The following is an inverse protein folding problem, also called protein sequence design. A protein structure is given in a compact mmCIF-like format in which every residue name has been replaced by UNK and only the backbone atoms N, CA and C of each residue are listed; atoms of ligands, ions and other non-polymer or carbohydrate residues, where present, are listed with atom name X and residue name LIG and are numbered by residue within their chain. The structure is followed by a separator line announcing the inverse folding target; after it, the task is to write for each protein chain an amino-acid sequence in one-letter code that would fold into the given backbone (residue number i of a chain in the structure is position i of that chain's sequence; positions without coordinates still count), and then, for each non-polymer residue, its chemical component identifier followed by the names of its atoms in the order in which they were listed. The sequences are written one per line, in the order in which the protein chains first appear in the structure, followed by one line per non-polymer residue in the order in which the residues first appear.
data_IF_367778657400
#
_entry.id   IF_367778657400
#
_cell.length_a   1.000
_cell.length_b   1.000
_cell.length_c   1.000
_cell.angle_alpha   90.00
_cell.angle_beta   90.00
_cell.angle_gamma   90.00
#
_symmetry.space_group_name_H-M   'P 1'
#
loop_
_entity.id
_entity.type
_entity.pdbx_description
1 polymer ?
#
# COMPACT_ATOMS: atom_id res chain seq x y z
N UNK A 1 10.49 -55.31 65.55
CA UNK A 1 11.87 -55.32 64.07
C UNK A 1 10.57 -55.35 63.10
N UNK A 2 10.48 -54.06 62.88
CA UNK A 2 11.47 -52.98 62.56
C UNK A 2 11.84 -53.08 61.07
N UNK A 3 11.36 -52.35 60.04
CA UNK A 3 11.77 -51.62 59.16
C UNK A 3 10.86 -50.36 58.57
N UNK A 4 11.06 -49.01 59.01
CA UNK A 4 10.76 -47.60 58.31
C UNK A 4 11.36 -48.09 57.25
N UNK A 5 11.15 -47.71 56.06
CA UNK A 5 11.95 -47.88 54.84
C UNK A 5 11.77 -45.56 54.71
N UNK A 6 12.96 -45.09 55.12
CA UNK A 6 13.06 -44.21 54.98
C UNK A 6 13.61 -43.73 54.06
N UNK A 7 12.59 -43.26 52.75
CA UNK A 7 12.64 -42.77 51.90
C UNK A 7 13.62 -40.98 51.34
N UNK A 8 15.02 -42.18 50.91
CA UNK A 8 16.10 -41.01 50.81
C UNK A 8 15.62 -40.06 49.84
N UNK A 9 15.32 -38.73 50.24
CA UNK A 9 15.23 -37.71 49.56
C UNK A 9 16.64 -37.52 48.79
N UNK A 10 16.80 -37.66 47.38
CA UNK A 10 17.80 -37.84 46.69
C UNK A 10 17.86 -36.25 46.42
N UNK A 11 19.02 -35.61 47.73
CA UNK A 11 19.13 -34.28 47.86
C UNK A 11 19.97 -33.62 46.01
N UNK A 12 18.97 -32.74 45.48
CA UNK A 12 19.02 -31.82 44.65
C UNK A 12 20.11 -31.28 44.54
N UNK A 13 21.36 -32.04 43.47
CA UNK A 13 22.29 -31.84 42.97
C UNK A 13 22.74 -30.22 42.61
N UNK A 14 23.19 -29.46 42.98
CA UNK A 14 23.34 -28.28 41.95
C UNK A 14 23.77 -27.95 40.69
N UNK A 15 22.87 -27.87 40.03
CA UNK A 15 23.35 -27.81 38.41
C UNK A 15 24.56 -27.42 38.10
N UNK A 16 25.42 -27.96 37.01
CA UNK A 16 26.83 -28.38 37.11
C UNK A 16 26.61 -27.11 36.46
N UNK A 17 28.09 -26.85 35.80
CA UNK A 17 28.31 -25.56 34.54
C UNK A 17 28.34 -26.91 33.24
N UNK A 18 27.95 -27.90 33.47
CA UNK A 18 27.96 -28.62 32.37
C UNK A 18 26.74 -28.99 31.77
N UNK A 19 25.64 -28.95 32.96
CA UNK A 19 24.51 -29.14 32.66
C UNK A 19 23.58 -27.58 32.11
N UNK A 20 24.26 -26.56 33.03
CA UNK A 20 23.94 -25.22 32.19
C UNK A 20 24.39 -24.93 30.54
N UNK A 21 25.81 -25.36 30.27
CA UNK A 21 26.20 -25.15 29.10
C UNK A 21 25.25 -25.86 27.99
N UNK A 22 25.05 -26.98 28.43
CA UNK A 22 24.12 -27.80 27.86
C UNK A 22 22.49 -27.26 27.81
N UNK A 23 22.24 -27.02 28.40
CA UNK A 23 20.67 -26.27 28.21
C UNK A 23 21.16 -24.92 27.31
N UNK A 24 22.10 -24.30 27.90
CA UNK A 24 22.21 -22.91 26.69
C UNK A 24 22.58 -23.80 24.80
N UNK A 25 23.28 -24.55 24.91
CA UNK A 25 23.25 -25.06 24.23
C UNK A 25 22.27 -25.86 22.85
N UNK A 26 20.81 -26.24 24.14
CA UNK A 26 19.96 -26.82 23.34
C UNK A 26 18.73 -25.49 23.06
N UNK A 27 19.23 -24.35 23.97
CA UNK A 27 18.30 -23.33 24.25
C UNK A 27 18.54 -22.23 22.03
N UNK A 28 19.82 -22.42 21.96
CA UNK A 28 20.55 -22.12 20.71
C UNK A 28 19.79 -22.82 20.00
N UNK A 29 20.28 -24.04 19.88
CA UNK A 29 19.29 -24.85 18.84
C UNK A 29 17.91 -24.77 18.63
N UNK A 30 17.47 -24.70 19.43
CA UNK A 30 15.90 -24.48 19.55
C UNK A 30 15.48 -22.89 18.42
N UNK A 31 15.92 -22.05 19.12
CA UNK A 31 15.99 -20.32 18.97
C UNK A 31 16.62 -20.51 17.10
N UNK A 32 17.80 -21.24 16.68
CA UNK A 32 18.26 -21.28 15.55
C UNK A 32 17.31 -21.98 14.37
N UNK A 33 16.62 -23.23 15.20
CA UNK A 33 15.42 -23.73 14.28
C UNK A 33 14.28 -23.22 14.56
N UNK A 34 13.84 -22.26 14.62
CA UNK A 34 12.42 -21.11 15.11
C UNK A 34 13.00 -20.18 13.97
N UNK A 35 13.65 -19.58 14.40
CA UNK A 35 14.61 -18.57 13.08
C UNK A 35 14.37 -19.17 11.41
N UNK A 36 14.92 -20.41 11.45
CA UNK A 36 14.82 -21.40 10.05
C UNK A 36 13.64 -21.34 9.71
N UNK A 37 12.81 -21.91 10.52
CA UNK A 37 11.05 -21.75 10.37
C UNK A 37 10.06 -20.70 10.04
N UNK A 38 10.62 -19.61 10.47
CA UNK A 38 10.33 -17.88 10.43
C UNK A 38 10.87 -17.81 9.12
N UNK A 39 11.87 -17.39 8.75
CA UNK A 39 13.06 -17.06 7.69
C UNK A 39 12.44 -17.94 6.48
N UNK A 40 12.42 -19.35 6.49
CA UNK A 40 11.39 -19.99 5.10
C UNK A 40 10.02 -19.32 4.92
N UNK A 41 9.57 -19.37 6.20
CA UNK A 41 8.14 -18.40 6.08
C UNK A 41 7.93 -17.36 5.62
N UNK A 42 8.88 -16.47 5.61
CA UNK A 42 8.77 -15.07 4.85
C UNK A 42 9.32 -15.60 3.52
N UNK A 43 10.19 -15.93 3.25
CA UNK A 43 10.92 -16.32 1.92
C UNK A 43 9.56 -16.34 1.27
N UNK A 44 8.34 -17.95 1.63
CA UNK A 44 7.55 -18.01 0.63
C UNK A 44 6.65 -17.15 1.04
N UNK A 45 6.43 -16.10 1.47
CA UNK A 45 5.27 -15.39 1.23
C UNK A 45 5.88 -14.23 0.52
N UNK A 46 6.86 -14.05 0.25
CA UNK A 46 7.99 -13.08 -0.94
C UNK A 46 7.93 -13.62 -1.95
N UNK A 47 7.85 -14.55 -2.42
CA UNK A 47 8.00 -15.37 -3.67
C UNK A 47 6.37 -15.86 -4.09
N UNK A 48 5.41 -15.65 -3.02
CA UNK A 48 4.33 -15.75 -3.93
C UNK A 48 3.64 -14.24 -3.54
N UNK A 49 4.09 -13.12 -3.13
CA UNK A 49 4.02 -11.32 -3.48
C UNK A 49 4.64 -11.10 -4.78
N UNK A 50 5.73 -11.88 -5.03
CA UNK A 50 6.26 -11.76 -6.59
C UNK A 50 5.09 -11.87 -7.60
N UNK A 51 4.87 -13.46 -7.44
CA UNK A 51 3.93 -13.41 -8.45
C UNK A 51 2.86 -13.20 -8.60
N UNK A 52 2.75 -12.67 -7.67
CA UNK A 52 1.18 -11.61 -7.69
C UNK A 52 1.52 -10.57 -8.35
N UNK A 53 2.71 -9.67 -8.20
CA UNK A 53 3.27 -8.32 -8.81
C UNK A 53 3.63 -9.07 -10.28
N UNK A 54 4.21 -10.07 -10.65
CA UNK A 54 4.22 -10.27 -12.07
C UNK A 54 3.01 -10.48 -13.04
N UNK A 55 2.09 -11.23 -12.32
CA UNK A 55 0.30 -11.19 -12.71
C UNK A 55 -0.13 -9.55 -13.14
N UNK A 56 -0.16 -9.03 -12.28
CA UNK A 56 -0.96 -7.92 -12.11
C UNK A 56 0.22 -6.74 -12.90
N UNK A 57 1.50 -7.03 -13.37
CA UNK A 57 2.07 -6.38 -14.73
C UNK A 57 1.72 -6.67 -15.89
N UNK A 58 1.55 -8.44 -15.80
CA UNK A 58 0.90 -8.76 -17.16
C UNK A 58 -0.74 -8.09 -17.39
N UNK A 59 -1.63 -7.98 -16.69
CA UNK A 59 -2.57 -7.72 -16.35
C UNK A 59 -3.49 -6.30 -17.03
N UNK A 60 -1.89 -5.24 -16.27
CA UNK A 60 -2.03 -4.16 -16.58
C UNK A 60 -1.46 -4.01 -18.07
N UNK A 61 -0.66 -4.60 -18.27
CA UNK A 61 0.02 -4.14 -20.10
C UNK A 61 -0.85 -4.61 -20.96
N UNK A 62 -1.89 -6.28 -20.81
CA UNK A 62 -2.74 -6.26 -21.37
C UNK A 62 -4.22 -4.95 -21.17
N UNK A 63 -4.20 -5.11 -20.77
CA UNK A 63 -5.22 -3.80 -20.32
C UNK A 63 -5.16 -1.93 -21.28
N UNK A 64 -3.56 -1.96 -20.88
CA UNK A 64 -3.00 -0.99 -21.29
C UNK A 64 -3.00 -1.00 -22.97
N UNK A 65 -2.64 -2.40 -23.49
CA UNK A 65 -2.59 -2.73 -24.93
C UNK A 65 -3.36 -2.39 -25.25
N UNK A 66 -4.65 -3.60 -24.87
CA UNK A 66 -6.39 -3.38 -25.18
C UNK A 66 -7.08 -1.88 -25.83
N UNK A 67 -6.62 -0.82 -24.39
CA UNK A 67 -6.94 0.37 -24.65
C UNK A 67 -6.16 1.55 -25.83
N UNK A 68 -5.03 1.05 -25.79
CA UNK A 68 -3.96 1.54 -27.32
C UNK A 68 -4.94 0.90 -28.23
N UNK A 69 -5.20 -0.35 -28.33
CA UNK A 69 -5.55 -0.71 -29.76
C UNK A 69 -6.99 -0.02 -29.82
N UNK A 70 -7.65 0.19 -29.00
CA UNK A 70 -9.23 0.35 -29.10
C UNK A 70 -8.86 2.27 -29.59
N UNK A 71 -8.15 3.09 -29.26
CA UNK A 71 -7.55 4.37 -29.55
C UNK A 71 -7.20 4.32 -31.01
N UNK A 72 -6.19 3.48 -31.64
CA UNK A 72 -5.88 3.12 -33.01
C UNK A 72 -6.91 2.58 -33.76
N UNK A 73 -7.94 1.83 -33.12
CA UNK A 73 -9.08 1.26 -33.94
C UNK A 73 -10.16 2.25 -34.77
N UNK A 74 -10.18 3.23 -33.65
CA UNK A 74 -11.50 4.27 -34.38
C UNK A 74 -12.48 4.04 -33.21
N UNK A 75 -12.44 2.94 -32.27
CA UNK A 75 -13.59 2.27 -31.63
C UNK A 75 -14.33 3.85 -30.50
N UNK A 76 -12.99 4.82 -30.48
CA UNK A 76 -13.01 5.65 -29.37
C UNK A 76 -13.15 7.06 -30.31
N UNK A 77 -13.15 7.12 -31.39
CA UNK A 77 -13.28 8.06 -32.25
C UNK A 77 -15.18 8.32 -32.65
N UNK A 78 -15.14 9.92 -32.13
CA UNK A 78 -15.97 10.75 -31.88
C UNK A 78 -17.66 10.22 -31.71
N UNK A 79 -18.47 10.39 -30.83
CA UNK A 79 -20.05 10.55 -30.57
C UNK A 79 -20.91 11.36 -31.32
N UNK A 80 -20.06 12.33 -32.11
CA UNK A 80 -20.30 13.45 -33.08
C UNK A 80 -19.91 13.74 -34.45
N UNK A 81 -20.47 13.10 -35.46
CA UNK A 81 -20.30 13.57 -37.15
C UNK A 81 -21.41 15.18 -36.70
N UNK A 82 -20.37 15.92 -37.80
CA UNK A 82 -21.38 16.87 -38.49
C UNK A 82 -22.83 16.99 -38.72
N UNK A 83 -23.26 15.50 -39.44
CA UNK A 83 -24.40 15.30 -39.85
C UNK A 83 -25.03 14.71 -39.13
N UNK A 84 -25.00 14.25 -38.06
CA UNK A 84 -25.86 14.23 -36.38
C UNK A 84 -26.14 14.91 -35.58
N UNK A 85 -25.51 16.15 -35.50
CA UNK A 85 -25.66 17.03 -34.97
C UNK A 85 -26.84 17.91 -36.08
N UNK A 86 -26.11 18.15 -37.18
CA UNK A 86 -27.02 19.33 -37.96
C UNK A 86 -28.38 18.74 -37.83
N UNK A 87 -28.58 17.17 -38.24
CA UNK A 87 -29.98 16.54 -38.24
C UNK A 87 -30.71 16.69 -37.02
N UNK A 88 -29.97 16.74 -35.62
CA UNK A 88 -30.58 16.97 -34.25
C UNK A 88 -30.93 18.39 -34.51
N UNK A 89 -30.34 19.32 -34.30
CA UNK A 89 -29.98 20.76 -33.61
C UNK A 89 -30.44 21.03 -34.83
N UNK A 90 -30.71 21.02 -35.49
CA UNK A 90 -30.90 21.89 -37.44
C UNK A 90 -30.02 23.12 -37.52
N UNK A 91 -29.84 23.59 -36.52
CA UNK A 91 -28.85 25.48 -36.83
C UNK A 91 -27.76 25.06 -35.08
N UNK A 92 -27.18 25.92 -35.94
CA UNK A 92 -25.45 25.87 -35.62
C UNK A 92 -25.71 26.16 -33.76
N UNK A 93 -26.30 27.81 -33.75
CA UNK A 93 -27.15 28.39 -32.57
C UNK A 93 -27.48 27.55 -31.43
N UNK A 94 -28.93 26.59 -32.04
CA UNK A 94 -29.21 25.68 -31.08
C UNK A 94 -28.39 24.95 -30.80
N UNK A 95 -27.22 23.67 -31.76
CA UNK A 95 -26.49 22.97 -30.71
C UNK A 95 -25.53 24.01 -29.77
N UNK A 96 -25.06 24.92 -29.90
CA UNK A 96 -23.96 25.59 -29.29
C UNK A 96 -25.02 26.56 -27.56
N UNK A 97 -26.12 26.62 -27.82
CA UNK A 97 -26.53 26.63 -26.47
C UNK A 97 -27.07 25.24 -25.97
N UNK A 98 -27.50 24.33 -26.52
CA UNK A 98 -27.47 23.00 -26.13
C UNK A 98 -26.27 22.68 -24.98
N UNK A 99 -24.86 22.68 -26.00
CA UNK A 99 -23.75 21.95 -25.17
C UNK A 99 -23.41 23.26 -24.31
N UNK A 100 -23.54 24.50 -24.33
CA UNK A 100 -22.69 25.58 -23.94
C UNK A 100 -21.59 26.51 -24.29
N UNK A 101 -21.36 25.76 -26.10
CA UNK A 101 -19.89 26.05 -26.01
C UNK A 101 -19.90 26.92 -27.31
N UNK A 102 -19.01 27.53 -27.08
CA UNK A 102 -18.70 29.07 -28.01
C UNK A 102 -17.72 28.32 -29.43
N UNK A 103 -18.47 27.79 -30.59
CA UNK A 103 -17.74 27.47 -31.53
C UNK A 103 -17.74 28.38 -32.89
N UNK A 104 -16.90 28.26 -33.71
CA UNK A 104 -17.13 29.61 -34.71
C UNK A 104 -18.43 28.76 -36.48
N UNK A 105 -18.30 27.64 -36.35
CA UNK A 105 -18.77 26.40 -37.19
C UNK A 105 -19.48 25.55 -37.12
N UNK A 106 -20.13 24.33 -37.45
CA UNK A 106 -19.91 22.96 -37.37
C UNK A 106 -18.66 22.16 -37.22
N UNK A 107 -17.81 22.42 -38.03
CA UNK A 107 -16.79 21.63 -37.84
C UNK A 107 -15.85 22.15 -36.42
N UNK A 108 -15.67 23.32 -36.31
CA UNK A 108 -15.38 23.58 -34.91
C UNK A 108 -16.04 23.52 -33.63
N UNK A 109 -16.98 23.16 -33.38
CA UNK A 109 -18.13 22.76 -32.36
C UNK A 109 -18.04 20.93 -32.27
N UNK A 110 -17.88 20.51 -33.57
CA UNK A 110 -17.35 18.91 -33.78
C UNK A 110 -16.03 18.72 -32.80
N UNK A 111 -15.22 18.92 -33.56
CA UNK A 111 -13.58 19.46 -32.48
C UNK A 111 -14.15 19.46 -31.30
N UNK A 112 -14.59 20.59 -30.57
CA UNK A 112 -14.44 21.00 -29.55
C UNK A 112 -15.08 19.72 -28.62
N UNK A 113 -16.69 19.50 -29.29
CA UNK A 113 -16.98 18.37 -28.34
C UNK A 113 -16.52 17.18 -28.41
N UNK A 114 -15.61 16.32 -29.38
CA UNK A 114 -14.54 15.12 -29.46
C UNK A 114 -13.63 15.59 -28.62
N UNK A 115 -12.85 16.94 -28.50
CA UNK A 115 -11.68 17.10 -27.34
C UNK A 115 -12.36 17.24 -26.10
N UNK A 116 -13.79 17.66 -26.10
CA UNK A 116 -14.25 17.31 -24.30
C UNK A 116 -15.03 16.08 -24.30
N UNK A 117 -14.81 15.12 -25.25
CA UNK A 117 -15.33 14.24 -24.78
C UNK A 117 -14.13 12.69 -25.01
N UNK A 118 -12.34 13.27 -25.39
CA UNK A 118 -11.44 12.81 -25.36
C UNK A 118 -10.63 13.57 -23.78
N UNK A 119 -11.40 14.03 -22.76
CA UNK A 119 -10.84 14.33 -21.41
C UNK A 119 -10.75 12.33 -21.14
N UNK A 120 -10.19 11.94 -20.65
CA UNK A 120 -9.90 10.70 -20.25
C UNK A 120 -10.99 10.28 -19.49
N UNK A 121 -11.59 9.41 -19.67
CA UNK A 121 -12.49 8.65 -18.25
C UNK A 121 -11.65 8.50 -17.10
N UNK A 122 -10.39 8.50 -17.04
CA UNK A 122 -9.41 9.26 -16.02
C UNK A 122 -10.06 10.15 -14.86
N UNK A 123 -11.41 10.96 -15.49
CA UNK A 123 -11.49 12.23 -14.56
C UNK A 123 -13.18 11.63 -14.05
N UNK A 124 -13.48 10.60 -14.54
CA UNK A 124 -14.75 10.33 -14.13
C UNK A 124 -15.13 9.12 -13.04
N UNK A 125 -13.40 8.10 -12.84
CA UNK A 125 -12.87 7.60 -11.94
C UNK A 125 -12.42 8.29 -10.96
N UNK A 126 -12.57 9.34 -11.13
CA UNK A 126 -11.78 9.73 -9.70
C UNK A 126 -13.50 9.81 -9.01
N UNK A 127 -13.01 8.85 -8.05
CA UNK A 127 -13.74 8.88 -6.56
C UNK A 127 -14.21 9.38 -6.11
N UNK A 128 -15.66 9.82 -5.42
CA UNK A 128 -15.30 11.74 -4.64
C UNK A 128 -14.62 10.88 -3.32
N UNK A 129 -14.05 12.03 -3.25
CA UNK A 129 -12.89 12.59 -2.11
C UNK A 129 -13.04 12.59 -1.14
N UNK A 130 -13.16 10.63 -0.75
CA UNK A 130 -13.64 10.24 0.77
C UNK A 130 -11.95 10.10 1.34
N UNK A 131 -11.52 9.84 0.48
CA UNK A 131 -9.89 9.44 1.22
C UNK A 131 -8.59 10.10 1.29
N UNK A 132 -9.24 11.19 0.67
CA UNK A 132 -7.45 12.67 0.98
C UNK A 132 -7.92 12.85 2.83
N UNK A 133 -8.86 13.34 3.43
CA UNK A 133 -9.20 13.35 5.01
C UNK A 133 -8.29 12.36 5.68
N UNK A 134 -8.83 11.13 5.16
CA UNK A 134 -8.02 10.03 6.41
C UNK A 134 -6.38 10.02 6.11
N UNK A 135 -5.97 9.86 5.30
CA UNK A 135 -4.57 10.57 4.68
C UNK A 135 -3.48 11.61 5.15
N UNK A 136 -4.66 12.85 5.20
CA UNK A 136 -4.21 14.32 5.78
C UNK A 136 -4.18 13.79 6.92
N UNK A 137 -5.30 13.13 7.90
CA UNK A 137 -5.62 13.31 9.49
C UNK A 137 -4.47 11.38 9.78
N UNK A 138 -3.97 11.16 8.78
CA UNK A 138 -2.58 10.49 9.59
C UNK A 138 -1.40 10.72 9.30
N UNK A 139 -1.30 12.15 8.11
CA UNK A 139 -0.14 12.44 8.46
C UNK A 139 0.21 13.51 9.97
N UNK A 140 -0.95 14.07 10.19
CA UNK A 140 -1.10 15.03 11.31
C UNK A 140 -1.11 13.76 12.70
N UNK A 141 -1.20 12.93 12.36
CA UNK A 141 -0.99 11.96 14.12
C UNK A 141 0.31 11.61 13.87
N UNK A 142 0.64 11.11 12.97
CA UNK A 142 2.24 10.73 12.33
C UNK A 142 3.52 12.22 12.84
N UNK A 143 2.95 13.19 12.80
CA UNK A 143 3.83 14.41 12.84
C UNK A 143 3.55 14.20 14.13
N UNK A 144 2.40 14.26 14.72
CA UNK A 144 2.37 14.78 16.23
C UNK A 144 3.08 13.17 17.55
N UNK A 145 3.15 12.18 16.79
CA UNK A 145 4.02 11.34 17.61
C UNK A 145 5.50 11.35 16.97
N UNK A 146 6.00 11.76 16.43
CA UNK A 146 7.25 12.26 15.96
C UNK A 146 8.05 13.47 17.24
N UNK A 147 6.92 14.92 17.18
CA UNK A 147 7.45 15.72 18.13
C UNK A 147 7.12 15.52 19.29
N UNK A 148 6.30 14.60 19.88
CA UNK A 148 5.95 13.02 21.16
C UNK A 148 7.94 12.60 21.35
N UNK A 149 8.19 11.61 19.95
CA UNK A 149 8.92 10.78 20.38
C UNK A 149 10.36 11.26 20.59
N UNK A 150 10.43 12.66 20.15
CA UNK A 150 11.68 13.83 19.91
C UNK A 150 11.80 14.40 21.48
N UNK A 151 10.81 15.22 22.11
CA UNK A 151 10.34 15.36 23.42
C UNK A 151 10.97 14.11 25.12
N UNK A 152 10.13 12.90 24.25
CA UNK A 152 11.05 11.62 25.13
C UNK A 152 12.31 11.67 25.03
N UNK A 153 12.81 11.02 23.98
CA UNK A 153 14.38 11.61 23.85
C UNK A 153 15.40 12.24 24.07
N UNK A 154 15.01 13.84 24.07
CA UNK A 154 15.48 15.04 25.04
C UNK A 154 15.49 14.50 26.64
N UNK A 155 14.23 14.21 27.21
CA UNK A 155 14.13 14.16 28.33
C UNK A 155 15.51 12.71 28.45
N UNK A 156 15.44 11.65 27.70
CA UNK A 156 16.30 10.42 28.39
C UNK A 156 17.42 10.95 28.28
N UNK A 157 18.01 11.78 27.01
CA UNK A 157 19.29 12.52 26.95
C UNK A 157 19.83 13.16 28.69
N UNK A 158 18.77 13.91 29.17
CA UNK A 158 18.58 14.74 30.37
C UNK A 158 19.04 14.38 31.36
N UNK A 159 18.12 12.81 31.72
CA UNK A 159 18.42 11.76 32.45
C UNK A 159 20.21 10.91 32.89
N UNK A 160 20.31 10.73 30.97
CA UNK A 160 21.58 10.17 31.01
C UNK A 160 23.04 10.89 31.09
N UNK A 161 22.45 12.31 31.18
CA UNK A 161 23.75 13.73 31.31
C UNK A 161 23.56 13.57 32.63
N UNK A 162 22.55 13.73 33.58
CA UNK A 162 22.82 13.49 35.14
C UNK A 162 23.55 12.22 35.71
N UNK A 163 23.31 11.23 35.06
CA UNK A 163 23.78 9.88 35.63
C UNK A 163 25.09 10.12 35.30
N UNK A 164 25.77 10.90 33.89
CA UNK A 164 27.09 10.67 33.67
C UNK A 164 27.64 11.91 33.99
N UNK A 165 27.02 12.74 35.01
CA UNK A 165 27.71 14.14 35.72
C UNK A 165 28.64 13.39 36.77
N UNK A 166 29.62 13.64 37.06
CA UNK A 166 30.87 13.52 37.87
C UNK A 166 30.84 14.04 39.01
N UNK A 167 30.37 13.65 40.44
CA UNK A 167 30.48 14.24 41.77
C UNK A 167 31.50 15.23 41.84
#
# INVERSE_FOLDING_TARGET
MGNDSVSIVSASQPATLGDRLRGIAEELRQETDTQIKATSRILGAAAQMAQNHDRLIDEVVEMVEEDLERMESGEGQAPYDVASLQQEFKTLKAAKAHFGIKANGWDALVTKLSQASNIPASAKNRMPNATQEPVLERLSAIEREMVFLRGSMEQVIGLLQELVKPC
#
